data_IF_594103743710
#
_entry.id   IF_594103743710
#
_cell.length_a   1.000
_cell.length_b   1.000
_cell.length_c   1.000
_cell.angle_alpha   90.00
_cell.angle_beta   90.00
_cell.angle_gamma   90.00
#
_symmetry.space_group_name_H-M   'P 1'
#
loop_
_entity.id
_entity.type
_entity.pdbx_description
1 polymer ?
#
# COMPACT_ATOMS: atom_id res chain seq x y z
N UNK A 1 -18.99 -33.83 14.42
CA UNK A 1 -19.12 -32.37 14.43
C UNK A 1 -18.14 -32.03 13.90
N UNK A 2 -18.91 -30.69 12.86
CA UNK A 2 -18.29 -30.08 11.38
C UNK A 2 -17.00 -29.09 12.31
N UNK A 3 -15.94 -29.57 11.57
CA UNK A 3 -14.40 -28.79 11.95
C UNK A 3 -14.72 -27.92 10.93
N UNK A 4 -14.69 -26.48 11.97
CA UNK A 4 -14.56 -25.08 11.46
C UNK A 4 -13.51 -25.06 10.54
N UNK A 5 -12.91 -24.93 9.44
CA UNK A 5 -11.42 -24.41 8.93
C UNK A 5 -11.15 -23.35 9.73
N UNK A 6 -9.85 -23.11 10.32
CA UNK A 6 -9.15 -21.93 10.67
C UNK A 6 -8.26 -21.50 9.41
N UNK A 7 -7.84 -19.97 9.81
CA UNK A 7 -7.23 -19.76 8.78
C UNK A 7 -5.85 -20.21 8.72
N UNK A 8 -4.58 -19.84 8.02
CA UNK A 8 -3.36 -20.06 8.57
C UNK A 8 -2.50 -19.22 9.88
N UNK A 9 -1.60 -19.74 10.89
CA UNK A 9 -1.18 -19.76 12.03
C UNK A 9 -0.61 -18.02 11.46
N UNK A 10 -0.11 -17.86 10.91
CA UNK A 10 0.86 -16.37 9.86
C UNK A 10 -0.54 -15.46 9.57
N UNK A 11 -1.55 -15.57 9.28
CA UNK A 11 -2.87 -14.82 9.09
C UNK A 11 -3.81 -14.25 10.60
N UNK A 12 -4.05 -15.77 11.31
CA UNK A 12 -4.44 -15.21 12.53
C UNK A 12 -3.85 -14.48 13.37
N UNK A 13 -2.64 -14.51 13.59
CA UNK A 13 -2.00 -12.85 14.36
C UNK A 13 -1.74 -11.74 14.07
N UNK A 14 -2.18 -11.72 12.71
CA UNK A 14 -2.03 -10.31 11.94
C UNK A 14 -3.06 -9.38 12.48
N UNK A 15 -2.48 -7.92 12.98
CA UNK A 15 -3.42 -7.34 13.49
C UNK A 15 -3.82 -6.47 12.47
N UNK A 16 -5.31 -6.29 12.33
CA UNK A 16 -5.82 -5.48 11.37
C UNK A 16 -5.26 -3.87 11.11
N UNK A 17 -5.18 -3.73 10.18
CA UNK A 17 -4.32 -2.42 9.74
C UNK A 17 -5.56 -1.55 10.14
N UNK A 18 -5.43 0.09 10.90
CA UNK A 18 -6.47 0.49 11.51
C UNK A 18 -6.39 2.19 10.77
N UNK A 19 -7.02 2.04 9.88
CA UNK A 19 -7.09 2.98 8.79
C UNK A 19 -7.13 4.69 9.49
N UNK A 20 -7.03 5.68 9.22
CA UNK A 20 -7.52 7.24 9.69
C UNK A 20 -9.17 6.79 9.70
N UNK A 21 -9.29 7.56 10.99
CA UNK A 21 -10.98 7.87 11.21
C UNK A 21 -11.56 9.06 10.33
N UNK A 22 -12.83 8.31 10.12
CA UNK A 22 -13.41 9.33 8.75
C UNK A 22 -13.65 10.48 9.74
N UNK A 23 -13.67 11.64 8.79
CA UNK A 23 -14.40 12.82 9.34
C UNK A 23 -16.21 12.80 9.79
N UNK A 24 -16.53 11.75 9.29
CA UNK A 24 -18.36 11.27 9.99
C UNK A 24 -18.10 10.70 11.06
N UNK A 25 -17.24 9.77 11.18
CA UNK A 25 -16.93 9.08 12.49
C UNK A 25 -16.79 10.36 13.63
N UNK A 26 -16.08 10.64 13.38
CA UNK A 26 -15.22 11.67 14.33
C UNK A 26 -16.42 13.33 14.64
N UNK A 27 -16.84 13.66 13.85
CA UNK A 27 -18.05 14.58 13.36
C UNK A 27 -19.34 13.97 14.75
N UNK A 28 -19.71 12.83 14.49
CA UNK A 28 -20.69 11.67 15.03
C UNK A 28 -19.92 11.80 16.69
N UNK A 29 -19.06 11.02 17.00
CA UNK A 29 -18.32 10.83 18.39
C UNK A 29 -18.79 12.75 19.45
N UNK A 30 -18.15 13.08 18.62
CA UNK A 30 -17.67 14.83 19.12
C UNK A 30 -19.06 15.84 19.34
N UNK A 31 -20.02 15.08 18.45
CA UNK A 31 -21.37 16.34 18.17
C UNK A 31 -20.77 17.63 17.39
N UNK A 32 -19.62 17.46 16.59
CA UNK A 32 -19.18 18.59 15.32
C UNK A 32 -19.83 18.56 13.91
N UNK A 33 -19.42 19.78 13.33
CA UNK A 33 -19.99 20.03 12.42
C UNK A 33 -18.88 19.42 11.38
N UNK A 34 -19.01 18.41 10.58
CA UNK A 34 -18.06 17.67 9.59
C UNK A 34 -17.31 18.72 8.84
N UNK A 35 -18.19 20.12 8.40
CA UNK A 35 -17.30 21.17 7.75
C UNK A 35 -16.47 21.48 8.79
N UNK A 36 -16.42 21.83 9.71
CA UNK A 36 -15.47 22.51 10.59
C UNK A 36 -14.44 21.41 11.21
N UNK A 37 -13.90 19.99 10.52
CA UNK A 37 -13.13 19.58 11.09
C UNK A 37 -11.88 19.19 10.28
N UNK A 38 -10.83 19.63 10.26
CA UNK A 38 -9.41 19.12 9.46
C UNK A 38 -8.57 18.14 9.30
N UNK A 39 -8.93 17.30 8.85
CA UNK A 39 -7.83 16.28 8.76
C UNK A 39 -6.87 16.36 7.91
N UNK A 40 -5.83 15.67 8.75
CA UNK A 40 -4.44 15.57 8.37
C UNK A 40 -3.52 14.16 8.36
N UNK A 41 -4.71 13.34 8.37
CA UNK A 41 -4.35 12.05 8.15
C UNK A 41 -4.78 11.51 6.79
N UNK A 42 -4.22 10.20 6.62
CA UNK A 42 -4.00 9.87 5.00
C UNK A 42 -3.91 10.09 4.11
N UNK A 43 -2.85 10.89 4.03
CA UNK A 43 -1.97 11.41 2.99
C UNK A 43 -3.20 12.22 1.76
N UNK A 44 -4.62 12.58 2.17
CA UNK A 44 -5.63 13.03 1.09
C UNK A 44 -4.96 14.28 0.95
N UNK A 45 -5.32 14.71 -0.23
CA UNK A 45 -4.99 15.70 -1.30
C UNK A 45 -6.38 16.68 -1.13
N UNK A 46 -6.06 17.88 0.33
CA UNK A 46 -7.08 18.61 0.54
C UNK A 46 -7.74 19.81 -0.20
N UNK A 47 -7.28 19.64 -1.45
CA UNK A 47 -7.62 20.70 -2.73
C UNK A 47 -8.84 20.05 -3.54
N UNK A 48 -8.47 18.59 -3.19
CA UNK A 48 -9.45 17.71 -4.28
C UNK A 48 -9.07 17.24 -5.30
N UNK A 49 -10.00 17.04 -6.49
CA UNK A 49 -9.25 16.43 -7.49
C UNK A 49 -9.50 17.76 -8.80
N UNK A 50 -9.33 17.71 -9.60
CA UNK A 50 -8.87 18.42 -10.80
C UNK A 50 -10.23 18.76 -11.18
N UNK A 51 -10.93 20.06 -11.93
CA UNK A 51 -12.01 19.39 -12.45
C UNK A 51 -12.51 18.68 -13.72
N UNK A 52 -11.07 18.73 -14.75
CA UNK A 52 -10.64 17.73 -15.94
C UNK A 52 -11.03 16.72 -15.33
N UNK A 53 -10.33 15.99 -14.25
CA UNK A 53 -10.17 14.57 -13.73
C UNK A 53 -12.03 14.13 -13.79
N UNK A 54 -12.76 15.06 -12.58
CA UNK A 54 -14.48 14.81 -12.07
C UNK A 54 -15.16 14.91 -13.24
N UNK A 55 -14.83 15.43 -14.89
CA UNK A 55 -15.18 15.90 -15.95
C UNK A 55 -15.68 14.24 -16.67
N UNK A 56 -14.11 13.30 -16.49
CA UNK A 56 -13.69 12.35 -17.45
C UNK A 56 -14.45 11.29 -16.55
N UNK A 57 -13.94 11.34 -14.99
CA UNK A 57 -14.63 10.10 -14.88
C UNK A 57 -16.51 10.35 -14.56
N UNK A 58 -17.04 11.34 -14.86
CA UNK A 58 -18.72 11.75 -15.10
C UNK A 58 -19.00 10.54 -16.69
N UNK A 59 -18.27 10.80 -17.48
CA UNK A 59 -18.66 10.35 -18.83
C UNK A 59 -18.26 8.85 -18.40
N UNK A 60 -17.31 8.07 -17.79
CA UNK A 60 -17.42 6.91 -17.76
C UNK A 60 -18.29 6.04 -16.80
N UNK A 61 -19.25 6.90 -15.88
CA UNK A 61 -20.04 6.16 -15.60
C UNK A 61 -21.13 5.67 -16.43
N UNK A 62 -21.31 5.89 -17.60
CA UNK A 62 -22.61 5.39 -18.20
C UNK A 62 -21.89 3.88 -18.49
N UNK A 63 -20.44 3.72 -18.46
CA UNK A 63 -19.67 2.23 -18.88
C UNK A 63 -19.46 1.06 -17.31
N UNK A 64 -20.19 2.07 -16.56
CA UNK A 64 -19.79 1.00 -15.03
C UNK A 64 -20.43 0.07 -15.29
N UNK A 65 -21.38 -0.69 -16.09
CA UNK A 65 -22.21 -2.01 -16.03
C UNK A 65 -21.14 -2.97 -17.17
N UNK A 66 -20.14 -2.37 -17.44
CA UNK A 66 -18.89 -3.46 -18.18
C UNK A 66 -17.43 -3.62 -17.47
N UNK A 67 -16.79 -4.45 -17.51
CA UNK A 67 -15.82 -4.36 -16.89
C UNK A 67 -15.02 -3.87 -17.80
N UNK A 68 -14.29 -3.42 -17.05
CA UNK A 68 -12.68 -2.48 -17.54
C UNK A 68 -12.02 -3.63 -18.52
N UNK A 69 -11.15 -3.11 -19.51
CA UNK A 69 -10.18 -3.85 -19.79
C UNK A 69 -9.13 -4.21 -19.00
N UNK A 70 -9.18 -5.74 -18.76
CA UNK A 70 -8.37 -6.27 -17.45
C UNK A 70 -6.76 -5.74 -17.89
N UNK A 71 -6.18 -5.85 -18.93
CA UNK A 71 -4.87 -5.48 -19.56
C UNK A 71 -3.64 -4.10 -19.23
N UNK A 72 -5.34 -3.24 -18.64
CA UNK A 72 -5.12 -2.10 -18.62
C UNK A 72 -4.50 -0.70 -20.25
N UNK A 73 -4.68 -1.48 -21.14
CA UNK A 73 -3.68 -0.70 -22.53
C UNK A 73 -3.47 0.34 -22.30
N UNK A 74 -4.95 1.46 -22.30
CA UNK A 74 -4.57 2.45 -22.30
C UNK A 74 -3.72 3.27 -21.79
N UNK A 75 -4.20 2.84 -20.30
CA UNK A 75 -3.48 3.33 -18.75
C UNK A 75 -1.95 3.47 -18.99
N UNK A 76 -1.67 1.82 -19.68
CA UNK A 76 -0.12 1.78 -19.91
C UNK A 76 0.70 2.18 -20.94
N UNK A 77 -0.14 2.54 -22.24
CA UNK A 77 0.79 3.09 -23.18
C UNK A 77 0.92 4.87 -22.72
N UNK A 78 -0.33 5.67 -22.16
CA UNK A 78 -0.01 7.00 -21.85
C UNK A 78 1.37 6.87 -20.79
N UNK A 79 1.15 6.12 -19.53
CA UNK A 79 2.16 5.73 -18.20
C UNK A 79 3.16 5.74 -19.15
N UNK A 80 3.64 4.58 -20.48
CA UNK A 80 4.60 4.44 -20.61
C UNK A 80 5.05 5.61 -21.97
N UNK A 81 4.31 6.37 -22.65
CA UNK A 81 4.84 7.82 -23.11
C UNK A 81 5.45 8.52 -22.10
N UNK A 82 4.50 8.76 -21.15
CA UNK A 82 4.78 10.12 -19.76
C UNK A 82 6.33 9.65 -19.76
N UNK A 83 6.39 8.45 -19.02
CA UNK A 83 7.69 7.88 -17.94
C UNK A 83 9.10 7.54 -18.95
N UNK A 84 8.83 7.17 -20.48
CA UNK A 84 10.02 6.63 -21.48
C UNK A 84 10.19 5.31 -21.02
N UNK A 85 9.02 4.47 -19.99
CA UNK A 85 9.59 2.88 -20.01
C UNK A 85 8.19 2.37 -21.25
N UNK A 86 9.25 0.94 -21.54
CA UNK A 86 8.03 -0.23 -22.10
C UNK A 86 6.77 -0.67 -21.12
N UNK A 87 5.66 -0.15 -21.90
CA UNK A 87 4.53 -0.82 -21.46
C UNK A 87 4.67 -1.94 -20.90
N UNK A 88 5.53 -3.18 -21.34
CA UNK A 88 5.77 -4.56 -20.09
C UNK A 88 6.44 -4.04 -18.50
N UNK A 89 7.07 -3.34 -18.77
CA UNK A 89 7.75 -2.82 -17.57
C UNK A 89 6.53 -2.12 -16.60
N UNK A 90 5.54 -1.89 -16.81
CA UNK A 90 4.35 -1.65 -16.03
C UNK A 90 3.30 -2.86 -15.46
N UNK A 91 2.95 -2.47 -14.03
CA UNK A 91 2.14 -3.47 -13.47
C UNK A 91 0.88 -2.30 -12.53
N UNK A 92 -0.06 -2.56 -13.09
CA UNK A 92 -1.20 -2.30 -12.27
C UNK A 92 -2.03 -2.83 -11.18
N UNK A 93 -2.89 -1.61 -9.91
CA UNK A 93 -2.69 -2.11 -9.13
C UNK A 93 -3.97 -1.08 -8.38
N UNK A 94 -4.76 -2.00 -7.91
CA UNK A 94 -5.50 -0.86 -7.09
C UNK A 94 -5.25 -0.17 -5.58
N UNK A 95 -4.27 0.43 -6.00
CA UNK A 95 -3.32 1.12 -5.12
C UNK A 95 -2.04 0.62 -4.71
N UNK A 96 -0.81 1.10 -3.95
CA UNK A 96 0.15 0.47 -4.03
C UNK A 96 -0.04 -0.50 -2.85
N UNK A 97 -0.75 -0.98 -2.12
CA UNK A 97 -1.21 -2.34 -1.65
C UNK A 97 -1.25 -3.02 -1.89
N UNK A 98 -1.76 -3.34 -3.26
CA UNK A 98 -2.07 -4.28 -4.17
C UNK A 98 -0.69 -4.68 -4.96
N UNK A 99 0.37 -3.44 -5.22
CA UNK A 99 1.63 -3.76 -5.91
C UNK A 99 2.41 -4.53 -4.91
N UNK A 100 2.71 -3.64 -3.52
CA UNK A 100 2.94 -4.77 -2.14
C UNK A 100 2.51 -6.17 -2.26
N UNK A 101 1.62 -6.42 -2.10
CA UNK A 101 0.73 -7.64 -1.92
C UNK A 101 1.41 -8.87 -3.28
N UNK A 102 1.19 -7.71 -4.08
CA UNK A 102 1.56 -8.99 -5.57
C UNK A 102 2.85 -9.31 -5.16
N UNK A 103 4.06 -8.26 -4.88
CA UNK A 103 5.53 -8.54 -4.58
C UNK A 103 5.81 -9.50 -3.78
N UNK A 104 5.21 -9.28 -2.55
CA UNK A 104 5.07 -10.31 -1.67
C UNK A 104 4.64 -11.51 -1.84
N UNK A 105 3.54 -11.67 -2.76
CA UNK A 105 3.14 -13.06 -2.91
C UNK A 105 4.30 -13.53 -4.03
N UNK A 106 4.99 -12.44 -4.92
CA UNK A 106 6.18 -13.50 -5.44
C UNK A 106 6.85 -13.52 -5.21
N UNK A 107 7.48 -13.27 -4.14
CA UNK A 107 9.47 -13.17 -3.74
C UNK A 107 9.16 -14.06 -2.54
N UNK A 108 8.06 -13.67 -1.65
CA UNK A 108 8.25 -14.70 -0.26
C UNK A 108 7.33 -15.56 0.04
N UNK A 109 7.94 -16.67 1.06
CA UNK A 109 7.19 -17.70 1.18
C UNK A 109 7.97 -17.55 2.94
N UNK A 110 7.76 -19.11 3.74
CA UNK A 110 8.21 -19.58 5.11
C UNK A 110 9.69 -19.42 5.13
N UNK A 111 10.04 -19.75 3.97
CA UNK A 111 11.65 -19.64 3.90
C UNK A 111 12.20 -18.45 3.62
N UNK A 112 12.27 -17.47 3.48
CA UNK A 112 12.42 -16.27 3.15
C UNK A 112 12.20 -15.00 4.10
N UNK A 113 12.97 -13.96 3.87
CA UNK A 113 12.91 -12.74 4.42
C UNK A 113 12.77 -11.21 3.54
N UNK A 114 12.06 -10.28 4.43
CA UNK A 114 12.30 -8.94 3.60
C UNK A 114 12.44 -8.33 4.74
N UNK A 115 13.07 -7.03 4.30
CA UNK A 115 13.52 -5.78 5.10
C UNK A 115 12.83 -4.44 5.08
N UNK A 116 12.54 -4.15 5.88
CA UNK A 116 12.10 -2.44 6.11
C UNK A 116 12.23 -2.02 7.49
N UNK A 117 12.02 -0.68 7.39
CA UNK A 117 12.66 0.25 8.53
C UNK A 117 11.22 0.48 9.47
N UNK A 118 11.85 0.77 10.92
CA UNK A 118 10.88 0.84 12.15
C UNK A 118 9.76 1.27 11.41
N UNK A 119 9.97 2.68 11.02
CA UNK A 119 8.35 3.76 10.83
C UNK A 119 8.12 3.18 9.53
N UNK A 120 8.33 2.67 8.53
CA UNK A 120 7.53 2.28 7.33
C UNK A 120 6.42 2.03 7.37
N UNK A 121 6.08 2.35 6.15
CA UNK A 121 4.38 1.53 6.15
C UNK A 121 4.08 0.49 6.62
N UNK A 122 3.06 0.10 7.32
CA UNK A 122 2.71 -0.76 7.89
C UNK A 122 2.08 -1.76 7.07
N UNK A 123 1.72 -2.55 5.42
CA UNK A 123 1.51 -3.47 4.83
C UNK A 123 2.60 -3.68 4.53
N UNK A 124 3.79 -3.12 4.64
CA UNK A 124 5.31 -3.78 4.47
C UNK A 124 5.46 -5.08 5.27
N UNK A 125 5.24 -4.75 6.22
CA UNK A 125 5.25 -6.35 7.71
C UNK A 125 4.17 -6.65 7.53
N UNK A 126 2.98 -6.60 6.91
CA UNK A 126 1.80 -6.68 7.00
C UNK A 126 1.59 -7.95 5.63
N UNK A 127 1.45 -7.65 4.82
CA UNK A 127 2.22 -8.49 2.92
C UNK A 127 3.50 -9.63 3.50
N UNK A 128 4.40 -9.30 4.18
CA UNK A 128 5.54 -10.55 4.93
C UNK A 128 5.12 -11.10 5.45
N UNK A 129 4.43 -10.78 6.48
CA UNK A 129 3.49 -12.03 7.56
C UNK A 129 2.30 -12.46 7.01
N UNK A 130 1.61 -11.74 5.69
CA UNK A 130 1.24 -12.82 5.38
C UNK A 130 1.75 -14.36 4.68
N UNK A 131 2.60 -13.97 3.97
CA UNK A 131 3.22 -15.19 2.86
C UNK A 131 4.20 -16.01 4.50
N UNK A 132 3.89 -16.13 5.81
CA UNK A 132 4.79 -16.61 7.03
C UNK A 132 6.19 -16.38 6.58
N UNK A 133 6.72 -15.19 5.96
CA UNK A 133 8.22 -14.66 5.69
C UNK A 133 8.79 -14.36 7.11
N UNK A 134 10.14 -14.15 7.16
CA UNK A 134 10.57 -13.54 7.93
C UNK A 134 10.97 -12.11 8.18
N UNK A 135 10.12 -11.35 8.81
CA UNK A 135 10.40 -9.70 8.19
C UNK A 135 11.38 -9.19 9.62
N UNK A 136 12.65 -8.68 8.78
CA UNK A 136 13.55 -7.77 9.53
C UNK A 136 13.69 -6.80 9.85
N UNK A 137 13.03 -5.82 10.93
CA UNK A 137 12.86 -4.66 11.11
C UNK A 137 14.04 -3.94 11.63
N UNK A 138 14.70 -2.88 10.84
CA UNK A 138 15.89 -2.14 11.04
C UNK A 138 15.12 -1.05 11.76
N UNK A 139 16.11 -0.55 12.84
CA UNK A 139 15.93 0.47 13.43
C UNK A 139 16.38 1.87 12.17
N UNK A 140 15.28 2.34 12.59
CA UNK A 140 15.49 4.14 11.78
C UNK A 140 16.24 5.31 12.47
N UNK A 141 17.09 5.78 11.54
CA UNK A 141 17.97 7.42 11.81
C UNK A 141 16.56 8.54 11.64
N UNK A 142 16.53 8.80 12.32
CA UNK A 142 16.05 10.35 12.10
C UNK A 142 14.36 10.67 11.66
N UNK A 143 13.83 9.12 11.88
CA UNK A 143 12.56 8.59 11.52
C UNK A 143 12.27 8.42 9.48
N UNK A 144 13.56 8.10 9.47
CA UNK A 144 14.03 7.73 8.00
C UNK A 144 14.18 6.40 7.65
N UNK A 145 15.24 6.12 6.84
CA UNK A 145 15.81 4.14 6.62
C UNK A 145 17.06 4.84 6.85
N UNK A 146 17.37 4.07 7.86
CA UNK A 146 18.88 3.69 7.63
C UNK A 146 19.26 3.05 6.37
N UNK A 147 19.93 3.37 5.19
CA UNK A 147 20.19 2.53 4.41
C UNK A 147 21.27 1.53 4.88
N UNK A 148 21.92 2.03 5.34
CA UNK A 148 23.35 1.32 5.41
C UNK A 148 23.34 0.32 6.58
N UNK A 149 22.36 0.31 7.65
CA UNK A 149 21.64 -0.82 8.42
C UNK A 149 21.31 -1.75 7.38
N UNK A 150 20.12 -1.31 6.78
CA UNK A 150 19.25 -2.01 5.94
C UNK A 150 20.41 -2.88 4.95
N UNK A 151 21.02 -2.16 4.58
CA UNK A 151 22.27 -3.55 3.65
C UNK A 151 22.73 -4.38 4.17
N UNK A 152 23.15 -3.98 5.67
CA UNK A 152 23.85 -5.07 6.72
C UNK A 152 23.21 -6.21 7.08
N UNK A 153 21.79 -5.73 6.86
CA UNK A 153 20.94 -7.05 7.51
C UNK A 153 20.53 -7.63 6.52
N UNK A 154 20.76 -7.58 5.15
CA UNK A 154 20.68 -8.52 4.04
C UNK A 154 21.38 -9.51 4.37
N UNK A 155 20.68 -10.88 4.16
CA UNK A 155 20.71 -11.89 4.53
C UNK A 155 20.51 -13.15 3.14
N UNK A 156 21.14 -14.06 3.14
CA UNK A 156 20.84 -15.32 1.82
C UNK A 156 19.54 -15.69 1.59
N UNK A 157 18.43 -15.49 2.43
CA UNK A 157 16.87 -16.12 2.32
C UNK A 157 16.61 -14.67 1.77
N UNK A 158 17.25 -13.47 2.22
CA UNK A 158 16.14 -11.93 1.48
C UNK A 158 16.06 -12.25 0.01
N UNK A 159 14.85 -11.61 -0.02
CA UNK A 159 14.27 -11.55 -1.38
C UNK A 159 13.41 -10.10 -1.44
N UNK A 160 12.93 -9.47 -0.71
CA UNK A 160 12.49 -7.76 -0.67
C UNK A 160 13.24 -6.90 -0.04
N UNK A 161 13.51 -5.75 -0.11
CA UNK A 161 13.93 -4.64 0.63
C UNK A 161 12.42 -3.32 0.28
N UNK A 162 11.70 -3.64 0.93
CA UNK A 162 10.71 -1.93 1.12
C UNK A 162 11.77 -0.74 1.33
N UNK A 163 11.46 0.42 0.22
CA UNK A 163 11.88 2.25 0.68
C UNK A 163 10.76 2.73 0.23
N UNK A 164 10.39 3.60 1.21
CA UNK A 164 9.61 4.49 0.27
C UNK A 164 10.23 5.91 0.48
N UNK A 165 10.09 6.58 -0.17
CA UNK A 165 11.24 7.88 -0.82
C UNK A 165 9.62 8.97 -0.98
N UNK A 166 9.75 9.97 -0.38
CA UNK A 166 9.38 9.96 0.76
C UNK A 166 8.86 8.67 1.56
N UNK A 167 9.37 8.89 3.45
CA UNK A 167 8.95 7.35 4.01
C UNK A 167 7.47 7.70 4.06
N UNK A 168 7.07 7.04 4.34
CA UNK A 168 5.78 6.75 4.46
C UNK A 168 5.45 6.21 6.06
N UNK A 169 4.76 6.31 7.07
CA UNK A 169 3.99 8.03 7.39
C UNK A 169 4.88 9.35 7.32
N UNK A 170 6.53 9.18 7.82
CA UNK A 170 7.49 10.53 8.08
C UNK A 170 7.36 11.21 7.69
N UNK A 171 7.68 10.98 6.15
CA UNK A 171 7.53 12.17 5.03
C UNK A 171 9.45 12.60 5.17
N UNK A 172 10.22 11.70 5.95
CA UNK A 172 11.75 11.68 5.65
C UNK A 172 12.20 11.49 4.47
#
# INVERSE_FOLDING_TARGET
MTRIPTPLDCVQNIAPYQPGKPIEELARELSLDPTSIVKLASNENPLGCSEAVAQEVSKELNEVARYPDGSGYKLKNQLSSKLGISPDNLILGNGSNDILEMAAIAFLDHDRSAIYSEFCFVVNKLATQSRAAYGIEVPSIDYGHDLERMRDAIQTDTRIIFISNPNNPTGT
#
